data_IF_087559622735
#
_entry.id   IF_087559622735
#
_cell.length_a   1.000
_cell.length_b   1.000
_cell.length_c   1.000
_cell.angle_alpha   90.00
_cell.angle_beta   90.00
_cell.angle_gamma   90.00
#
_symmetry.space_group_name_H-M   'P 1'
#
loop_
_entity.id
_entity.type
_entity.pdbx_description
1 polymer ?
#
# COMPACT_ATOMS: atom_id res chain seq x y z
N UNK A 1 8.08 28.02 4.34
CA UNK A 1 9.36 27.24 4.44
C UNK A 1 9.66 26.00 4.91
N UNK A 2 10.55 25.47 4.98
CA UNK A 2 10.82 23.83 4.93
C UNK A 2 11.86 23.91 6.37
N UNK A 3 11.56 23.56 7.63
CA UNK A 3 12.36 23.09 8.81
C UNK A 3 14.12 23.30 8.31
N UNK A 4 15.08 23.74 8.96
CA UNK A 4 16.38 23.66 8.77
C UNK A 4 16.84 22.45 9.76
N UNK A 5 18.00 21.70 9.10
CA UNK A 5 18.61 20.85 9.62
C UNK A 5 18.50 20.71 10.53
N UNK A 6 19.28 22.07 11.63
CA UNK A 6 19.41 22.43 13.09
C UNK A 6 17.72 22.22 13.94
N UNK A 7 16.87 23.31 13.09
CA UNK A 7 15.46 22.79 13.87
C UNK A 7 14.66 21.08 14.02
N UNK A 8 15.01 20.58 12.96
CA UNK A 8 14.90 19.04 13.03
C UNK A 8 15.31 18.55 13.64
N UNK A 9 16.66 18.79 14.25
CA UNK A 9 17.53 18.26 15.26
C UNK A 9 17.36 18.54 16.57
N UNK A 10 16.99 19.65 16.96
CA UNK A 10 16.22 19.92 18.25
C UNK A 10 14.90 19.69 17.79
N UNK A 11 14.02 19.78 17.37
CA UNK A 11 12.80 18.61 17.47
C UNK A 11 13.05 17.45 17.99
N UNK A 12 13.86 16.50 16.87
CA UNK A 12 13.98 15.46 17.56
C UNK A 12 14.62 15.17 18.99
N UNK A 13 15.77 16.20 19.36
CA UNK A 13 16.28 15.98 20.66
C UNK A 13 14.79 16.15 21.86
N UNK A 14 14.11 17.42 21.46
CA UNK A 14 12.43 17.38 22.44
C UNK A 14 12.03 16.46 22.62
N UNK A 15 11.65 15.49 21.20
CA UNK A 15 10.80 14.61 21.07
C UNK A 15 11.22 13.30 22.29
N UNK A 16 12.67 13.38 22.31
CA UNK A 16 13.33 11.73 22.91
C UNK A 16 12.73 12.47 24.55
N UNK A 17 13.44 13.91 25.12
CA UNK A 17 12.90 13.94 25.95
C UNK A 17 11.09 13.85 26.60
N UNK A 18 10.53 14.31 25.82
CA UNK A 18 9.30 14.10 26.01
C UNK A 18 8.71 12.47 26.04
N UNK A 19 9.50 11.49 25.20
CA UNK A 19 9.14 10.36 25.08
C UNK A 19 9.53 9.49 26.83
N UNK A 20 10.64 10.18 27.29
CA UNK A 20 11.36 9.61 28.26
C UNK A 20 10.30 9.87 29.84
N UNK A 21 9.52 11.31 29.42
CA UNK A 21 8.71 11.14 30.48
C UNK A 21 7.63 10.67 30.40
N UNK A 22 6.90 10.14 29.70
CA UNK A 22 5.60 9.27 29.09
C UNK A 22 5.91 7.86 30.25
N UNK A 23 5.29 7.88 31.02
CA UNK A 23 4.76 6.40 31.86
C UNK A 23 4.06 6.02 31.17
N UNK A 24 3.89 4.38 30.82
CA UNK A 24 3.14 4.37 29.53
C UNK A 24 1.87 3.23 31.10
N UNK A 25 2.38 3.14 32.27
CA UNK A 25 0.97 2.69 32.97
C UNK A 25 0.13 3.98 33.36
N UNK A 26 0.71 5.26 33.45
CA UNK A 26 -0.15 6.37 33.14
C UNK A 26 -0.55 7.33 32.53
N UNK A 27 0.31 7.22 31.61
CA UNK A 27 -0.25 7.76 30.41
C UNK A 27 -1.18 7.42 29.56
N UNK A 28 -2.67 7.56 29.25
CA UNK A 28 -3.37 7.11 28.49
C UNK A 28 -3.05 7.17 27.09
N UNK A 29 -2.60 6.03 26.39
CA UNK A 29 -2.41 6.08 25.06
C UNK A 29 -3.79 5.70 24.35
N UNK A 30 -4.21 6.33 23.33
CA UNK A 30 -5.01 6.18 22.33
C UNK A 30 -5.36 5.19 21.56
N UNK A 31 -6.56 4.27 22.13
CA UNK A 31 -6.49 3.14 21.45
C UNK A 31 -6.51 3.08 19.96
N UNK A 32 -5.83 3.02 18.95
CA UNK A 32 -5.92 3.08 17.69
C UNK A 32 -5.39 1.72 16.75
N UNK A 33 -6.04 1.18 17.50
CA UNK A 33 -6.43 -0.56 16.94
C UNK A 33 -6.84 -0.66 15.55
N UNK A 34 -7.98 0.16 15.54
CA UNK A 34 -8.99 -0.21 14.49
C UNK A 34 -8.18 0.36 13.42
N UNK A 35 -7.57 1.71 13.82
CA UNK A 35 -6.57 2.61 12.10
C UNK A 35 -5.70 1.80 12.01
N UNK A 36 -4.60 1.09 13.02
CA UNK A 36 -3.52 0.02 12.61
C UNK A 36 -4.13 -1.41 11.67
N UNK A 37 -5.36 -1.65 11.96
CA UNK A 37 -5.86 -2.65 11.20
C UNK A 37 -6.06 -2.45 9.90
N UNK A 38 -7.16 -0.91 9.48
CA UNK A 38 -7.44 -0.19 8.19
C UNK A 38 -5.63 -0.31 7.42
N UNK A 39 -5.19 0.17 7.95
CA UNK A 39 -3.37 0.24 7.65
C UNK A 39 -2.79 -1.03 6.75
N UNK A 40 -2.84 -2.14 7.73
CA UNK A 40 -2.61 -3.44 7.41
C UNK A 40 -3.87 -4.18 6.08
N UNK A 41 -5.13 -3.80 6.17
CA UNK A 41 -5.34 -4.36 5.45
C UNK A 41 -5.26 -3.29 4.18
N UNK A 42 -5.11 -1.66 3.96
CA UNK A 42 -4.98 -1.54 2.55
C UNK A 42 -3.51 -1.53 2.26
N UNK A 43 -2.54 -2.31 3.24
CA UNK A 43 -1.06 -2.99 2.52
C UNK A 43 -1.47 -3.95 2.13
N UNK A 44 -2.18 -5.02 2.51
CA UNK A 44 -2.74 -6.22 2.24
C UNK A 44 -3.07 -6.58 0.69
N UNK A 45 -4.29 -5.58 0.54
CA UNK A 45 -4.64 -5.17 -0.90
C UNK A 45 -4.20 -4.48 -2.15
N UNK A 46 -2.91 -3.09 -1.58
CA UNK A 46 -1.78 -2.97 -2.33
C UNK A 46 -1.11 -4.40 -2.59
N UNK A 47 -0.57 -5.28 -1.93
CA UNK A 47 0.26 -6.63 -2.39
C UNK A 47 -0.89 -7.61 -3.01
N UNK A 48 -2.05 -8.18 -2.55
CA UNK A 48 -2.64 -8.60 -3.41
C UNK A 48 -2.91 -8.36 -4.57
N UNK A 49 -3.41 -6.77 -5.36
CA UNK A 49 -3.34 -5.90 -6.20
C UNK A 49 -2.04 -6.25 -7.38
N UNK A 50 -1.22 -6.14 -6.75
CA UNK A 50 0.24 -6.28 -7.55
C UNK A 50 0.45 -7.81 -7.97
N UNK A 51 0.14 -8.28 -7.27
CA UNK A 51 0.37 -10.00 -7.74
C UNK A 51 -0.55 -10.41 -8.22
N UNK A 52 -1.72 -9.94 -8.71
CA UNK A 52 -2.89 -9.96 -9.37
C UNK A 52 -2.36 -9.36 -11.06
N UNK A 53 -1.93 -8.26 -11.02
CA UNK A 53 -1.54 -7.50 -12.17
C UNK A 53 -0.01 -8.46 -13.09
N UNK A 54 0.18 -8.61 -11.89
CA UNK A 54 1.65 -9.35 -11.93
C UNK A 54 1.69 -10.65 -13.08
N UNK A 55 0.42 -11.67 -12.51
CA UNK A 55 -0.37 -13.29 -12.63
C UNK A 55 -0.89 -12.41 -14.37
N UNK A 56 -1.61 -11.22 -14.51
CA UNK A 56 -2.20 -11.32 -15.82
C UNK A 56 -0.86 -10.85 -16.44
N UNK A 57 -0.37 -10.36 -16.33
CA UNK A 57 1.65 -10.17 -17.50
C UNK A 57 1.88 -11.35 -17.57
N UNK A 58 2.26 -12.22 -16.43
CA UNK A 58 2.71 -13.56 -17.43
C UNK A 58 2.10 -14.03 -17.79
N UNK A 59 0.46 -14.31 -18.02
CA UNK A 59 -0.43 -14.85 -18.61
C UNK A 59 -0.01 -14.28 -20.07
N UNK A 60 -0.37 -12.92 -20.51
CA UNK A 60 -0.39 -12.43 -21.12
C UNK A 60 1.83 -12.97 -21.82
N UNK A 61 2.57 -12.77 -21.12
CA UNK A 61 3.58 -12.97 -21.89
C UNK A 61 3.79 -14.48 -22.45
N UNK A 62 2.96 -14.71 -21.68
CA UNK A 62 2.48 -17.06 -21.90
C UNK A 62 1.96 -17.48 -23.01
N UNK A 63 1.01 -16.05 -23.67
CA UNK A 63 0.47 -15.99 -25.11
C UNK A 63 -1.17 -16.17 -25.06
N UNK A 64 -1.47 -15.71 -23.41
CA UNK A 64 -3.06 -16.03 -23.38
C UNK A 64 -3.84 -15.03 -24.06
N UNK A 65 -5.20 -15.23 -24.43
CA UNK A 65 -5.68 -13.75 -25.26
C UNK A 65 -6.74 -12.95 -23.89
N UNK A 66 -6.96 -12.06 -24.15
CA UNK A 66 -7.53 -11.15 -23.19
C UNK A 66 -9.08 -11.75 -23.03
N UNK A 67 -9.42 -12.45 -23.88
CA UNK A 67 -10.75 -13.47 -23.88
C UNK A 67 -10.45 -14.64 -22.54
N UNK A 68 -9.28 -15.21 -22.37
CA UNK A 68 -9.12 -16.27 -21.37
C UNK A 68 -8.92 -15.96 -20.10
N UNK A 69 -8.17 -14.94 -20.33
CA UNK A 69 -8.05 -14.14 -19.29
C UNK A 69 -9.23 -13.35 -18.58
N UNK A 70 -9.92 -12.17 -19.26
CA UNK A 70 -11.43 -11.83 -18.62
C UNK A 70 -12.41 -13.02 -18.14
N UNK A 71 -12.37 -13.96 -18.91
CA UNK A 71 -12.88 -15.19 -18.34
C UNK A 71 -12.42 -15.42 -16.62
N UNK A 72 -11.24 -15.78 -16.35
CA UNK A 72 -10.85 -16.24 -15.28
C UNK A 72 -11.10 -14.74 -14.71
N UNK A 73 -10.90 -13.91 -14.64
CA UNK A 73 -11.17 -12.76 -13.72
C UNK A 73 -13.14 -11.87 -13.78
N UNK A 74 -13.24 -13.05 -14.36
CA UNK A 74 -15.17 -12.71 -13.89
C UNK A 74 -15.12 -11.59 -14.52
N UNK A 75 -14.84 -11.22 -15.95
CA UNK A 75 -15.28 -9.71 -16.66
C UNK A 75 -15.11 -9.93 -18.25
N UNK A 76 -15.82 -8.83 -18.66
CA UNK A 76 -15.77 -8.72 -20.03
C UNK A 76 -14.26 -8.83 -21.02
N UNK A 77 -14.48 -9.70 -22.01
CA UNK A 77 -13.06 -9.83 -22.81
C UNK A 77 -12.85 -8.45 -23.24
N UNK A 78 -13.25 -7.10 -23.35
CA UNK A 78 -13.63 -5.49 -23.19
C UNK A 78 -12.55 -5.10 -22.36
N UNK A 79 -13.18 -5.47 -21.26
CA UNK A 79 -12.66 -4.66 -19.82
C UNK A 79 -11.09 -5.23 -19.43
N UNK A 80 -11.22 -6.27 -19.93
CA UNK A 80 -9.57 -6.57 -19.69
C UNK A 80 -8.40 -5.76 -20.20
N UNK A 81 -8.25 -5.67 -21.37
CA UNK A 81 -7.66 -4.91 -21.89
C UNK A 81 -7.47 -3.64 -21.25
N UNK A 82 -8.75 -2.95 -21.10
CA UNK A 82 -8.83 -1.55 -20.79
C UNK A 82 -8.30 -1.42 -19.47
N UNK A 83 -8.66 -2.02 -18.46
CA UNK A 83 -7.63 -1.97 -17.50
C UNK A 83 -6.03 -3.27 -17.09
N UNK A 84 -5.73 -3.85 -17.89
CA UNK A 84 -4.80 -4.08 -17.99
C UNK A 84 -3.52 -4.23 -18.64
N UNK A 85 -4.03 -3.11 -19.98
CA UNK A 85 -3.02 -3.28 -21.37
C UNK A 85 -2.35 -1.91 -20.89
N UNK A 86 -2.77 -1.28 -20.64
CA UNK A 86 -1.12 -0.06 -19.88
C UNK A 86 -0.56 -0.86 -19.24
N UNK A 87 -0.27 -1.89 -18.71
CA UNK A 87 0.42 -2.72 -18.20
C UNK A 87 1.57 -3.54 -18.80
N UNK A 88 0.87 -3.97 -20.05
CA UNK A 88 2.06 -4.98 -20.77
C UNK A 88 2.57 -4.02 -21.78
N UNK A 89 2.08 -3.03 -22.28
CA UNK A 89 2.59 -2.08 -23.12
C UNK A 89 4.09 -0.97 -22.12
N UNK A 90 4.23 -1.01 -20.80
CA UNK A 90 5.19 -0.84 -20.30
C UNK A 90 7.03 -1.86 -20.10
#
# INVERSE_FOLDING_TARGET
>A
MPRTRQELEQAAANAEVWLDSLDPDTTPAEDTFDLREIGLALGELVTQQKRLDNAVLAARRNGRSWGEIGLVLGISKQAAPERYGKLVNR
#
